data_IF_742477356800
#
_entry.id   IF_742477356800
#
_cell.length_a   1.000
_cell.length_b   1.000
_cell.length_c   1.000
_cell.angle_alpha   90.00
_cell.angle_beta   90.00
_cell.angle_gamma   90.00
#
_symmetry.space_group_name_H-M   'P 1'
#
loop_
_entity.id
_entity.type
_entity.pdbx_description
1 polymer ?
#
# COMPACT_ATOMS: atom_id res chain seq x y z
N UNK A 1 -10.94 2.37 4.24
CA UNK A 1 -9.70 1.36 3.86
C UNK A 1 -10.35 0.80 2.67
N UNK A 2 -9.69 0.66 1.44
CA UNK A 2 -10.51 0.08 -0.24
C UNK A 2 -9.27 -0.95 0.06
N UNK A 3 -9.61 -1.99 -0.09
CA UNK A 3 -9.02 -3.17 -0.15
C UNK A 3 -9.47 -4.63 -1.19
N UNK A 4 -8.68 -4.94 -2.31
CA UNK A 4 -8.88 -6.26 -2.98
C UNK A 4 -7.89 -7.44 -2.94
N UNK A 5 -8.36 -8.72 -2.58
CA UNK A 5 -7.63 -9.64 -2.99
C UNK A 5 -7.58 -10.13 -4.48
N UNK A 6 -6.26 -10.45 -5.03
CA UNK A 6 -5.91 -10.61 -6.43
C UNK A 6 -5.03 -12.56 -6.29
N UNK A 7 -5.22 -13.55 -7.39
CA UNK A 7 -4.91 -14.16 -7.49
C UNK A 7 -2.94 -14.31 -7.36
N UNK A 8 -2.89 -12.83 -8.23
CA UNK A 8 -1.72 -12.96 -9.14
C UNK A 8 -1.19 -11.42 -8.54
N UNK A 9 -0.14 -10.86 -8.65
CA UNK A 9 0.72 -9.54 -8.19
C UNK A 9 1.45 -9.71 -9.69
N UNK A 10 0.22 -8.84 -10.34
CA UNK A 10 1.12 -8.32 -11.80
C UNK A 10 0.40 -6.83 -12.49
N UNK A 11 0.90 -6.30 -13.16
CA UNK A 11 0.74 -4.82 -13.91
C UNK A 11 -0.72 -5.22 -13.94
N UNK A 12 -1.82 -5.89 -14.07
CA UNK A 12 -2.93 -6.02 -14.80
C UNK A 12 -3.37 -6.31 -13.55
N UNK A 13 -3.50 -6.82 -12.34
CA UNK A 13 -4.34 -6.35 -11.38
C UNK A 13 -3.93 -5.25 -10.57
N UNK A 14 -2.95 -4.20 -10.86
CA UNK A 14 -2.35 -3.21 -9.93
C UNK A 14 -3.46 -2.03 -11.14
N UNK A 15 -3.15 -2.44 -12.37
CA UNK A 15 -4.28 -1.28 -12.73
C UNK A 15 -5.35 -1.75 -12.87
N UNK A 16 -6.22 -2.42 -12.28
CA UNK A 16 -7.58 -3.01 -11.67
C UNK A 16 -7.67 -2.28 -10.40
N UNK A 17 -6.70 -2.72 -9.79
CA UNK A 17 -6.84 -2.48 -8.06
C UNK A 17 -6.72 -0.18 -8.61
N UNK A 18 -5.98 0.18 -9.70
CA UNK A 18 -6.15 1.85 -9.55
C UNK A 18 -7.07 2.20 -9.94
N UNK A 19 -7.81 1.55 -11.23
CA UNK A 19 -9.81 1.72 -11.51
C UNK A 19 -10.57 1.56 -10.53
N UNK A 20 -10.63 0.58 -9.79
CA UNK A 20 -11.11 0.80 -8.62
C UNK A 20 -11.28 1.57 -7.36
N UNK A 21 -9.84 2.40 -6.94
CA UNK A 21 -9.43 3.19 -6.27
C UNK A 21 -10.05 4.26 -6.91
N UNK A 22 -10.23 4.71 -8.13
CA UNK A 22 -10.29 6.01 -8.94
C UNK A 22 -11.88 5.87 -8.99
N UNK A 23 -12.63 4.73 -9.14
CA UNK A 23 -14.14 5.23 -8.85
C UNK A 23 -15.13 5.38 -7.79
N UNK A 24 -14.10 4.43 -6.55
CA UNK A 24 -14.31 4.76 -5.06
C UNK A 24 -14.03 6.30 -4.69
N UNK A 25 -13.05 6.46 -4.74
CA UNK A 25 -12.81 8.09 -4.66
C UNK A 25 -13.90 9.64 -4.79
N UNK A 26 -14.26 10.11 -4.37
CA UNK A 26 -14.83 11.69 -4.39
C UNK A 26 -13.95 11.94 -5.04
N UNK A 27 -13.95 12.59 -5.85
CA UNK A 27 -13.18 13.63 -6.54
C UNK A 27 -13.84 15.06 -6.73
N UNK A 28 -13.30 15.99 -6.32
CA UNK A 28 -13.50 17.58 -6.89
C UNK A 28 -12.38 18.03 -7.79
N UNK A 29 -12.77 19.35 -8.14
CA UNK A 29 -11.88 19.52 -9.04
C UNK A 29 -10.10 19.75 -8.76
N UNK A 30 -10.27 20.41 -7.05
CA UNK A 30 -8.75 20.42 -6.74
C UNK A 30 -8.37 19.15 -5.87
N UNK A 31 -8.91 17.99 -6.02
CA UNK A 31 -8.51 16.50 -5.25
C UNK A 31 -7.46 15.89 -5.92
N UNK A 32 -6.12 16.16 -5.38
CA UNK A 32 -4.97 15.61 -5.36
C UNK A 32 -4.88 14.00 -4.32
N UNK A 33 -4.43 13.19 -5.55
CA UNK A 33 -4.37 11.94 -5.03
C UNK A 33 -2.95 11.51 -4.78
N UNK A 34 -2.10 11.24 -3.39
CA UNK A 34 -1.13 10.98 -2.92
C UNK A 34 -1.08 9.15 -2.83
N UNK A 35 -0.28 8.60 -3.75
CA UNK A 35 -0.29 7.23 -3.36
C UNK A 35 1.23 6.91 -3.19
N UNK A 36 1.31 6.07 -2.01
CA UNK A 36 2.71 6.18 -1.15
C UNK A 36 3.33 4.53 -1.47
N UNK A 37 3.91 3.60 -2.36
CA UNK A 37 4.05 2.33 -2.12
C UNK A 37 5.30 1.87 -2.79
N UNK A 38 5.76 0.65 -2.42
CA UNK A 38 7.08 0.08 -2.64
C UNK A 38 7.81 0.14 -3.89
N UNK A 39 8.99 -0.06 -3.67
CA UNK A 39 9.74 0.19 -5.26
C UNK A 39 9.53 -1.33 -5.94
N UNK A 40 8.46 -1.54 -6.24
CA UNK A 40 8.49 -2.90 -7.37
C UNK A 40 8.37 -2.47 -8.87
N UNK A 41 8.47 -3.31 -9.64
CA UNK A 41 9.01 -3.05 -10.95
C UNK A 41 7.30 -2.90 -11.34
N UNK A 42 6.69 -3.50 -11.15
CA UNK A 42 5.34 -3.86 -11.78
C UNK A 42 4.16 -2.43 -11.26
N UNK A 43 4.77 -1.51 -10.81
CA UNK A 43 4.23 0.06 -10.37
C UNK A 43 4.98 0.67 -11.51
N UNK A 44 6.05 0.66 -12.23
CA UNK A 44 6.62 1.40 -13.31
C UNK A 44 6.75 0.80 -14.61
N UNK A 45 5.16 0.37 -14.69
CA UNK A 45 5.08 -0.46 -16.51
C UNK A 45 4.52 0.40 -17.00
N UNK A 46 4.85 0.56 -18.33
CA UNK A 46 4.57 1.61 -19.27
C UNK A 46 2.84 1.85 -19.32
N UNK A 47 2.32 0.76 -19.28
CA UNK A 47 0.27 0.42 -19.02
C UNK A 47 0.05 1.46 -17.61
N UNK A 48 0.81 1.27 -16.55
CA UNK A 48 0.87 2.14 -15.38
C UNK A 48 1.55 3.85 -15.75
N UNK A 49 2.49 4.21 -16.56
CA UNK A 49 2.49 5.43 -16.85
C UNK A 49 1.72 6.10 -18.21
N UNK A 50 0.92 5.38 -18.69
CA UNK A 50 -0.19 5.70 -19.63
C UNK A 50 -1.27 6.20 -19.24
N UNK A 51 -1.55 5.26 -17.82
CA UNK A 51 -2.58 5.43 -16.92
C UNK A 51 -2.52 7.01 -15.87
N UNK A 52 -1.13 7.26 -15.66
CA UNK A 52 -1.38 8.10 -15.10
C UNK A 52 -1.07 9.56 -15.61
N UNK A 53 -0.59 9.33 -16.90
CA UNK A 53 -0.82 10.83 -18.33
C UNK A 53 -1.91 11.39 -18.12
N UNK A 54 -3.29 9.78 -17.93
CA UNK A 54 -4.71 10.30 -18.04
C UNK A 54 -5.05 10.54 -16.89
N UNK A 55 -4.69 10.54 -15.99
CA UNK A 55 -5.15 10.78 -14.15
C UNK A 55 -4.37 11.75 -13.80
N UNK A 56 -3.79 13.14 -14.05
CA UNK A 56 -2.93 13.94 -13.54
C UNK A 56 -3.28 14.66 -11.90
N UNK A 57 -4.41 13.84 -11.38
CA UNK A 57 -4.35 14.12 -10.24
C UNK A 57 -4.32 13.02 -9.23
N UNK A 58 -3.38 12.23 -9.94
CA UNK A 58 -2.71 11.11 -9.19
C UNK A 58 -0.74 10.96 -9.25
N UNK A 59 -0.50 11.20 -8.14
CA UNK A 59 0.95 11.03 -7.74
C UNK A 59 1.33 10.12 -7.08
N UNK A 60 2.71 9.45 -7.81
CA UNK A 60 3.13 8.34 -6.90
C UNK A 60 4.41 8.18 -6.33
N UNK A 61 4.41 8.12 -5.37
CA UNK A 61 5.72 8.24 -4.45
C UNK A 61 6.39 6.62 -4.14
N UNK A 62 7.49 6.70 -4.36
CA UNK A 62 8.10 5.40 -4.09
C UNK A 62 8.87 5.70 -2.92
N UNK A 63 8.36 4.39 -1.89
CA UNK A 63 9.86 4.23 -0.73
C UNK A 63 11.07 3.91 -1.50
N UNK A 64 12.29 4.51 -1.10
CA UNK A 64 13.00 3.76 -1.21
C UNK A 64 13.60 2.37 -0.69
N UNK A 65 14.85 1.25 -1.55
CA UNK A 65 14.90 0.12 -1.50
C UNK A 65 14.83 -0.34 -0.17
N UNK A 66 14.32 -1.76 0.78
CA UNK A 66 14.80 -1.22 2.38
C UNK A 66 13.94 -0.95 3.11
N UNK A 67 13.28 0.02 2.38
CA UNK A 67 12.51 1.16 3.36
C UNK A 67 11.06 0.85 3.73
N UNK A 68 10.54 -0.44 3.04
CA UNK A 68 9.09 -0.85 3.25
C UNK A 68 8.10 -0.42 4.29
N UNK A 69 9.24 -0.39 5.74
CA UNK A 69 8.73 0.11 6.84
C UNK A 69 8.14 1.70 7.19
N UNK A 70 8.48 2.55 5.64
CA UNK A 70 7.71 3.70 5.47
C UNK A 70 6.28 3.44 5.27
N UNK A 71 6.07 2.57 4.35
CA UNK A 71 4.83 2.51 3.95
C UNK A 71 3.90 1.79 5.11
N UNK A 72 2.51 2.58 5.54
CA UNK A 72 1.75 2.53 6.32
C UNK A 72 0.89 0.78 6.25
N UNK A 73 0.59 0.34 5.03
CA UNK A 73 0.26 -1.11 4.66
C UNK A 73 0.55 -2.07 5.21
N UNK A 74 2.05 -1.86 5.15
CA UNK A 74 2.70 -3.11 5.60
C UNK A 74 2.41 -3.22 7.51
N UNK A 75 2.02 -2.08 7.96
CA UNK A 75 1.75 -2.41 9.48
C UNK A 75 0.17 -2.89 9.72
N UNK A 76 -0.94 -1.95 8.66
CA UNK A 76 -2.21 -2.93 8.33
C UNK A 76 -2.30 -3.93 8.27
N UNK A 77 -0.96 -4.50 7.42
CA UNK A 77 -1.12 -6.53 7.57
C UNK A 77 -0.60 -7.11 8.44
N UNK A 78 0.39 -6.46 9.17
CA UNK A 78 1.02 -6.51 10.67
C UNK A 78 -0.40 -7.14 11.77
N UNK A 79 -1.22 -5.73 11.50
CA UNK A 79 -2.39 -5.74 12.71
C UNK A 79 -3.53 -7.06 11.92
N UNK A 80 -3.96 -6.96 10.93
CA UNK A 80 -4.54 -8.18 10.14
C UNK A 80 -4.09 -9.60 10.39
N UNK A 81 -2.64 -9.78 10.47
CA UNK A 81 -2.42 -11.11 10.33
C UNK A 81 -2.39 -11.49 11.81
N UNK A 82 -2.01 -10.64 12.86
CA UNK A 82 -2.22 -10.89 14.37
C UNK A 82 -3.69 -11.20 14.54
N UNK A 83 -4.57 -10.47 14.77
CA UNK A 83 -5.97 -10.28 15.08
C UNK A 83 -7.32 -10.84 14.19
N UNK A 84 -6.74 -11.35 13.19
CA UNK A 84 -7.53 -12.35 12.29
C UNK A 84 -6.90 -13.45 11.28
N UNK A 85 -5.36 -13.34 10.75
CA UNK A 85 -5.24 -14.29 9.70
C UNK A 85 -4.81 -15.33 11.10
N UNK A 86 -3.58 -15.68 11.82
CA UNK A 86 -3.38 -16.28 13.33
C UNK A 86 -3.96 -17.08 13.94
N UNK A 87 -5.18 -16.16 13.76
CA UNK A 87 -6.66 -16.83 15.14
C UNK A 87 -7.59 -17.72 14.17
N UNK A 88 -7.68 -17.74 12.80
CA UNK A 88 -8.86 -18.44 12.11
C UNK A 88 -7.98 -19.78 11.37
N UNK A 89 -8.98 -20.67 11.57
CA UNK A 89 -8.98 -22.08 10.75
C UNK A 89 -9.32 -21.83 9.44
N UNK A 90 -8.27 -21.32 7.99
CA UNK A 90 -8.96 -21.46 6.96
C UNK A 90 -9.31 -22.61 6.15
N UNK A 91 -10.18 -23.24 5.66
CA UNK A 91 -10.64 -24.22 5.00
C UNK A 91 -10.18 -24.56 3.42
N UNK A 92 -10.40 -22.74 2.98
CA UNK A 92 -9.98 -22.51 1.43
C UNK A 92 -9.34 -20.68 1.33
N UNK A 93 -8.76 -20.67 0.55
CA UNK A 93 -8.24 -19.41 -0.33
C UNK A 93 -9.72 -18.52 0.02
N UNK A 94 -11.32 -19.23 -0.10
CA UNK A 94 -12.26 -17.91 -0.44
C UNK A 94 -12.48 -17.89 1.12
N UNK A 95 -12.56 -18.69 1.91
CA UNK A 95 -12.75 -18.21 3.57
C UNK A 95 -11.64 -17.54 3.75
N UNK A 96 -10.42 -17.45 3.86
CA UNK A 96 -8.90 -16.26 3.98
C UNK A 96 -9.55 -15.43 3.53
N UNK A 97 -9.65 -15.25 1.97
CA UNK A 97 -10.63 -14.09 1.42
C UNK A 97 -11.79 -13.01 1.72
N UNK A 98 -12.56 -13.84 2.01
CA UNK A 98 -13.74 -13.30 2.84
C UNK A 98 -13.30 -12.84 4.27
N UNK A 99 -12.22 -13.83 5.16
CA UNK A 99 -12.27 -13.01 6.63
C UNK A 99 -11.55 -11.34 6.29
N UNK A 100 -10.39 -11.23 5.25
CA UNK A 100 -9.97 -10.20 5.20
C UNK A 100 -10.92 -9.20 4.64
N UNK A 101 -11.77 -9.48 3.97
CA UNK A 101 -12.80 -8.08 3.27
C UNK A 101 -13.75 -8.03 4.48
N UNK A 102 -13.81 -9.04 5.50
CA UNK A 102 -14.93 -8.70 6.59
C UNK A 102 -13.86 -8.10 7.51
N UNK A 103 -13.25 -8.57 7.86
CA UNK A 103 -12.21 -7.54 8.49
C UNK A 103 -11.96 -6.18 8.32
N UNK A 104 -11.65 -5.56 7.01
CA UNK A 104 -11.96 -4.29 6.60
C UNK A 104 -12.95 -3.46 6.38
N UNK A 105 -14.32 -4.51 6.59
CA UNK A 105 -15.70 -3.79 6.43
C UNK A 105 -15.87 -3.37 7.98
N UNK A 106 -15.22 -4.52 8.83
CA UNK A 106 -15.09 -3.80 10.72
C UNK A 106 -14.70 -2.48 10.77
N UNK A 107 -13.31 -2.61 10.34
CA UNK A 107 -12.30 -1.27 10.38
C UNK A 107 -12.92 0.18 10.08
N UNK A 108 -13.44 -0.44 8.96
CA UNK A 108 -14.36 1.22 8.35
C UNK A 108 -15.30 1.20 9.42
N UNK A 109 -15.93 0.80 9.78
CA UNK A 109 -17.43 1.41 10.61
C UNK A 109 -16.59 1.98 11.56
N UNK A 110 -15.52 1.76 12.53
CA UNK A 110 -14.93 2.68 13.44
C UNK A 110 -13.48 2.70 13.21
N UNK A 111 -13.20 3.47 12.13
CA UNK A 111 -12.07 3.74 11.23
C UNK A 111 -11.56 4.98 12.13
N UNK A 112 -10.04 5.09 13.03
CA UNK A 112 -9.57 6.40 13.99
C UNK A 112 -8.49 6.48 12.27
N UNK A 113 -8.24 8.09 12.06
CA UNK A 113 -7.59 8.35 11.81
C UNK A 113 -6.06 8.00 11.98
N UNK A 114 -5.17 7.77 10.65
CA UNK A 114 -3.46 7.39 11.19
C UNK A 114 -2.86 8.46 12.03
N UNK A 115 -2.92 8.16 13.08
CA UNK A 115 -1.49 9.07 14.06
C UNK A 115 -0.25 8.91 13.92
N UNK A 116 0.82 9.79 13.11
CA UNK A 116 2.06 9.49 13.30
C UNK A 116 2.62 10.02 13.75
N UNK A 117 3.29 9.16 14.70
CA UNK A 117 4.25 9.85 16.27
C UNK A 117 6.06 10.09 16.10
N UNK A 118 5.93 9.67 15.21
CA UNK A 118 7.17 9.73 14.62
C UNK A 118 7.50 10.81 13.46
N UNK A 119 8.80 11.99 14.25
CA UNK A 119 8.72 12.84 13.67
C UNK A 119 9.89 12.72 12.31
N UNK A 120 9.81 13.29 11.47
CA UNK A 120 10.35 13.56 10.03
C UNK A 120 11.98 13.50 10.26
N UNK A 121 12.62 14.14 11.14
CA UNK A 121 14.28 14.02 11.72
C UNK A 121 14.58 12.36 11.89
N UNK A 122 13.53 11.94 12.93
CA UNK A 122 13.77 10.72 13.16
C UNK A 122 13.79 9.80 11.95
N UNK A 123 12.61 9.46 10.65
CA UNK A 123 12.29 9.11 9.78
C UNK A 123 13.92 9.11 8.63
N UNK A 124 14.11 10.30 8.43
CA UNK A 124 15.01 11.15 7.36
C UNK A 124 16.42 10.23 8.27
N UNK A 125 16.42 10.08 9.39
CA UNK A 125 17.97 9.57 10.29
C UNK A 125 18.19 8.17 10.01
N UNK A 126 16.79 7.64 9.97
CA UNK A 126 16.80 6.10 9.85
C UNK A 126 17.52 5.98 8.17
N UNK A 127 16.33 6.47 7.20
CA UNK A 127 16.23 6.38 5.79
C UNK A 127 17.82 6.35 5.52
N UNK A 128 18.76 7.07 5.13
CA UNK A 128 19.96 7.40 5.42
C UNK A 128 21.07 6.72 6.08
N UNK A 129 20.96 6.02 7.33
CA UNK A 129 21.25 5.22 7.79
C UNK A 129 21.51 3.79 7.04
N UNK A 130 20.04 3.21 6.63
CA UNK A 130 19.98 2.12 5.51
C UNK A 130 20.46 2.46 4.02
N UNK A 131 20.61 3.72 3.47
CA UNK A 131 21.18 4.20 2.19
C UNK A 131 22.97 3.84 2.63
N UNK A 132 23.21 3.97 3.53
CA UNK A 132 24.67 4.09 3.99
C UNK A 132 25.01 2.75 4.15
N UNK A 133 24.23 1.79 4.42
CA UNK A 133 24.99 0.27 4.84
C UNK A 133 24.77 -0.31 3.27
N UNK A 134 23.74 0.00 2.70
CA UNK A 134 23.76 -0.43 1.07
C UNK A 134 25.13 -0.19 0.60
N UNK A 135 24.87 1.02 0.64
CA UNK A 135 26.26 1.94 -0.29
C UNK A 135 28.05 0.85 0.15
N UNK A 136 27.90 0.46 1.72
CA UNK A 136 29.09 -0.06 2.14
C UNK A 136 28.93 -1.56 2.08
N UNK A 137 27.72 -2.15 1.72
CA UNK A 137 27.78 -3.47 1.25
C UNK A 137 27.94 -3.92 -0.27
N UNK A 138 28.34 -3.09 -1.09
CA UNK A 138 28.86 -2.85 -2.60
C UNK A 138 30.44 -3.56 -2.96
N UNK A 139 31.65 -3.82 -2.00
CA UNK A 139 32.38 -3.72 -2.46
C UNK A 139 32.73 -5.35 -1.70
#
# INVERSE_FOLDING_TARGET
MIGTCSARHRQQEFLKFLKHLDATITKTADTTVHLVMDNYGTHKTPAIKRWLQKHPEYHFHFTPTSSSWLNQVERFFAEITEKRIRRGAFRSVAALEKAILDYLQEHNQDSKPFVWTAGADLILNRVQKVCTRINNSGH
#
